data_IF_753422359647
#
_entry.id   IF_753422359647
#
_cell.length_a   1.000
_cell.length_b   1.000
_cell.length_c   1.000
_cell.angle_alpha   90.00
_cell.angle_beta   90.00
_cell.angle_gamma   90.00
#
_symmetry.space_group_name_H-M   'P 1'
#
loop_
_entity.id
_entity.type
_entity.pdbx_description
1 polymer ?
#
# COMPACT_ATOMS: atom_id res chain seq x y z
N UNK A 1 -12.70 -28.11 -22.06
CA UNK A 1 -11.61 -26.82 -21.64
C UNK A 1 -10.64 -26.68 -21.88
N UNK A 2 -10.65 -25.71 -23.26
CA UNK A 2 -8.97 -25.88 -23.78
C UNK A 2 -8.38 -25.14 -23.15
N UNK A 3 -6.25 -25.56 -23.49
CA UNK A 3 -5.83 -24.38 -23.08
C UNK A 3 -5.60 -23.07 -23.56
N UNK A 4 -6.32 -22.49 -24.37
CA UNK A 4 -7.11 -20.86 -24.93
C UNK A 4 -8.04 -20.17 -23.65
N UNK A 5 -8.73 -21.57 -22.61
CA UNK A 5 -10.11 -20.59 -21.96
C UNK A 5 -8.60 -19.81 -21.07
N UNK A 6 -7.99 -19.97 -20.63
CA UNK A 6 -7.24 -19.14 -18.74
C UNK A 6 -6.05 -18.38 -19.93
N UNK A 7 -6.09 -17.23 -19.41
CA UNK A 7 -5.30 -15.92 -19.79
C UNK A 7 -4.55 -15.64 -18.40
N UNK A 8 -3.36 -15.86 -18.69
CA UNK A 8 -2.18 -14.69 -17.50
C UNK A 8 -2.50 -14.00 -17.56
N UNK A 9 -3.13 -12.72 -16.71
CA UNK A 9 -2.79 -11.33 -17.19
C UNK A 9 -1.79 -11.17 -15.98
N UNK A 10 -1.26 -10.09 -16.17
CA UNK A 10 -0.60 -8.80 -15.38
C UNK A 10 -1.27 -8.12 -14.09
N UNK A 11 -0.94 -8.60 -13.03
CA UNK A 11 -1.67 -8.15 -11.75
C UNK A 11 -2.33 -6.31 -12.09
N UNK A 12 -0.76 -5.47 -12.14
CA UNK A 12 -0.96 -4.60 -11.94
C UNK A 12 -1.54 -3.78 -13.35
N UNK A 13 -1.51 -4.56 -13.98
CA UNK A 13 -2.33 -4.04 -15.60
C UNK A 13 -4.05 -4.26 -15.72
N UNK A 14 -4.26 -5.32 -14.86
CA UNK A 14 -5.55 -5.75 -14.56
C UNK A 14 -6.27 -4.85 -13.98
N UNK A 15 -5.54 -4.54 -12.59
CA UNK A 15 -6.06 -3.38 -11.74
C UNK A 15 -6.12 -2.31 -12.31
N UNK A 16 -5.11 -2.10 -13.17
CA UNK A 16 -5.61 -0.47 -13.97
C UNK A 16 -6.73 -0.40 -14.72
N UNK A 17 -7.02 -1.63 -15.48
CA UNK A 17 -8.07 -1.56 -16.59
C UNK A 17 -8.98 -1.76 -15.69
N UNK A 18 -9.49 -2.58 -14.29
CA UNK A 18 -10.81 -2.87 -13.99
C UNK A 18 -10.88 -2.41 -12.52
N UNK A 19 -10.29 -1.55 -12.03
CA UNK A 19 -10.60 -0.17 -11.01
C UNK A 19 -11.89 -1.04 -10.14
N UNK A 20 -12.98 -0.76 -10.82
CA UNK A 20 -14.33 -1.21 -9.98
C UNK A 20 -14.42 -2.87 -9.12
N UNK A 21 -13.74 -3.63 -9.81
CA UNK A 21 -13.36 -4.41 -8.85
C UNK A 21 -13.00 -4.13 -7.98
N UNK A 22 -11.63 -3.38 -7.79
CA UNK A 22 -10.98 -3.64 -6.56
C UNK A 22 -11.34 -2.43 -5.54
N UNK A 23 -11.78 -1.30 -6.19
CA UNK A 23 -12.27 -0.17 -5.36
C UNK A 23 -13.86 -0.19 -5.45
N UNK A 24 -14.09 0.70 -4.40
CA UNK A 24 -15.67 0.78 -4.26
C UNK A 24 -16.21 2.23 -5.28
N UNK A 25 -15.36 2.83 -5.11
CA UNK A 25 -15.54 4.51 -5.87
C UNK A 25 -14.58 3.90 -7.70
N UNK A 26 -14.56 2.89 -7.79
CA UNK A 26 -14.18 2.27 -9.21
C UNK A 26 -12.70 3.38 -9.27
N UNK A 27 -13.15 4.01 -10.60
CA UNK A 27 -12.19 5.30 -11.31
C UNK A 27 -11.83 6.32 -10.35
N UNK A 28 -12.41 6.89 -9.83
CA UNK A 28 -12.31 7.87 -8.97
C UNK A 28 -11.33 7.53 -7.76
N UNK A 29 -10.19 6.76 -7.22
CA UNK A 29 -9.19 6.75 -6.60
C UNK A 29 -8.88 7.78 -6.33
N UNK A 30 -9.06 8.14 -4.67
CA UNK A 30 -8.22 9.08 -3.85
C UNK A 30 -7.37 8.85 -2.80
N UNK A 31 -6.57 9.75 -2.37
CA UNK A 31 -5.66 9.21 -1.56
C UNK A 31 -6.40 8.67 -0.12
N UNK A 32 -7.22 9.28 0.07
CA UNK A 32 -8.24 8.78 1.26
C UNK A 32 -8.59 7.38 1.04
N UNK A 33 -9.27 7.11 -0.02
CA UNK A 33 -10.05 5.93 0.00
C UNK A 33 -8.64 4.45 -0.37
N UNK A 34 -7.37 4.81 -0.65
CA UNK A 34 -6.52 4.10 -0.39
C UNK A 34 -5.84 3.96 0.62
N UNK A 35 -5.59 5.04 1.40
CA UNK A 35 -5.48 5.09 3.17
C UNK A 35 -6.15 4.18 3.49
N UNK A 36 -7.75 4.44 3.37
CA UNK A 36 -8.52 3.41 4.32
C UNK A 36 -8.89 2.20 3.80
N UNK A 37 -8.12 1.41 2.87
CA UNK A 37 -8.02 0.61 2.75
C UNK A 37 -7.35 -0.66 3.12
N UNK A 38 -5.79 0.47 3.03
CA UNK A 38 -4.53 -0.02 4.04
C UNK A 38 -4.58 -0.06 5.30
N UNK A 39 -5.12 0.84 6.21
CA UNK A 39 -5.58 0.66 7.25
C UNK A 39 -6.57 -0.47 8.11
N UNK A 40 -7.28 -0.76 7.18
CA UNK A 40 -8.32 -1.90 7.20
C UNK A 40 -7.32 -3.23 7.31
N UNK A 41 -6.78 -3.20 6.11
CA UNK A 41 -6.00 -4.28 6.42
C UNK A 41 -4.31 -4.20 7.73
N UNK A 42 -3.94 -3.46 8.44
CA UNK A 42 -3.64 -2.74 8.81
C UNK A 42 -4.20 -3.73 10.63
N UNK A 43 -5.55 -3.30 10.55
CA UNK A 43 -5.96 -3.25 11.56
C UNK A 43 -6.65 -4.62 12.15
N UNK A 44 -6.22 -5.32 10.98
CA UNK A 44 -6.68 -6.89 11.50
C UNK A 44 -5.74 -7.78 12.19
N UNK A 45 -4.04 -6.76 12.16
CA UNK A 45 -3.70 -7.40 12.87
C UNK A 45 -4.01 -6.35 14.76
N UNK A 46 -5.04 -7.68 15.23
CA UNK A 46 -5.33 -7.00 16.61
C UNK A 46 -3.97 -6.45 17.37
N UNK A 47 -4.07 -5.52 18.66
CA UNK A 47 -3.31 -5.20 19.61
C UNK A 47 -1.55 -4.42 18.99
N UNK A 48 -2.35 -3.81 17.85
CA UNK A 48 -1.14 -2.82 16.94
C UNK A 48 -1.54 -1.22 17.40
N UNK A 49 -0.41 -0.54 17.51
CA UNK A 49 -0.14 0.70 17.44
C UNK A 49 -0.39 1.29 15.85
N UNK A 50 -1.04 1.97 15.55
CA UNK A 50 -1.39 2.56 14.20
C UNK A 50 -0.43 4.25 14.48
N UNK A 51 -0.23 4.78 13.04
CA UNK A 51 0.57 6.06 13.09
C UNK A 51 -0.50 6.25 11.82
N UNK A 52 -1.50 7.48 11.67
CA UNK A 52 -1.89 7.79 10.30
C UNK A 52 -1.30 9.80 10.26
N UNK A 53 -0.90 9.73 9.42
CA UNK A 53 -0.29 11.22 9.62
C UNK A 53 -0.74 11.37 7.66
N UNK A 54 -1.10 12.93 7.88
CA UNK A 54 -0.76 14.06 6.16
C UNK A 54 0.13 14.87 6.43
N UNK A 55 1.30 14.53 5.57
CA UNK A 55 2.98 15.63 5.93
C UNK A 55 2.58 16.24 4.13
N UNK A 56 2.24 17.36 3.90
CA UNK A 56 2.03 18.05 2.85
C UNK A 56 1.09 16.83 1.68
N UNK A 57 1.95 16.21 0.79
CA UNK A 57 0.92 15.50 -0.09
C UNK A 57 0.69 14.40 0.36
N UNK A 58 1.94 13.95 1.08
CA UNK A 58 2.01 12.52 1.64
C UNK A 58 0.75 11.71 2.55
N UNK A 59 0.57 10.70 2.02
CA UNK A 59 -0.48 10.25 3.21
C UNK A 59 1.06 8.87 3.73
N UNK A 60 0.86 9.22 4.78
CA UNK A 60 1.55 8.29 5.99
C UNK A 60 0.43 7.34 7.00
N UNK A 61 1.25 6.11 6.95
CA UNK A 61 0.91 4.54 7.70
C UNK A 61 1.79 4.13 8.08
N UNK A 62 1.58 4.28 9.51
CA UNK A 62 2.79 3.27 10.50
C UNK A 62 1.95 2.69 11.26
N UNK A 63 2.88 1.24 11.61
CA UNK A 63 2.53 -0.06 12.53
C UNK A 63 3.70 0.11 13.47
N UNK A 64 3.86 -0.34 14.36
CA UNK A 64 4.58 -0.91 15.75
C UNK A 64 4.37 -2.61 15.31
N UNK A 65 4.18 -3.43 14.45
CA UNK A 65 3.72 -4.44 13.97
C UNK A 65 4.03 -4.48 12.41
N UNK A 66 4.90 -5.49 11.61
CA UNK A 66 4.63 -5.48 10.15
C UNK A 66 3.42 -6.25 9.67
N UNK A 67 2.91 -5.66 9.37
CA UNK A 67 1.70 -6.24 8.86
C UNK A 67 1.40 -7.26 6.91
N UNK A 68 2.74 -7.27 7.06
CA UNK A 68 2.82 -8.01 5.57
C UNK A 68 3.66 -9.36 5.82
N UNK A 69 3.80 -9.22 6.93
CA UNK A 69 4.01 -10.80 7.54
C UNK A 69 5.54 -11.31 6.30
N UNK A 70 5.06 -12.53 5.97
CA UNK A 70 6.28 -13.30 5.08
C UNK A 70 6.17 -12.23 3.51
N UNK A 71 4.99 -11.87 2.93
CA UNK A 71 4.96 -11.09 1.55
C UNK A 71 5.86 -9.84 1.50
N UNK A 72 6.33 -9.59 2.60
CA UNK A 72 7.11 -8.49 2.67
C UNK A 72 7.19 -7.20 1.51
N UNK A 73 7.82 -7.32 0.28
CA UNK A 73 7.45 -6.44 -0.57
C UNK A 73 6.55 -7.06 -1.83
N UNK A 74 6.27 -8.44 -2.03
CA UNK A 74 5.65 -8.67 -2.99
C UNK A 74 4.05 -8.33 -2.69
N UNK A 75 3.41 -8.39 -1.83
CA UNK A 75 2.50 -7.43 -1.40
C UNK A 75 2.19 -5.83 -2.23
N UNK A 76 3.64 -5.78 -2.93
CA UNK A 76 3.30 -4.29 -3.95
C UNK A 76 3.01 -4.64 -5.35
N UNK A 77 3.71 -5.81 -5.64
CA UNK A 77 3.53 -6.12 -7.14
C UNK A 77 2.57 -7.40 -7.84
N UNK A 78 2.08 -7.91 -6.67
CA UNK A 78 0.74 -8.89 -6.99
C UNK A 78 -0.21 -8.83 -6.35
N UNK A 79 -1.19 -9.54 -6.82
CA UNK A 79 -2.73 -9.83 -5.83
C UNK A 79 -1.98 -10.68 -4.77
N UNK A 80 -1.75 -10.49 -3.26
CA UNK A 80 -1.38 -11.66 -2.24
C UNK A 80 -2.62 -11.47 -1.43
N UNK A 81 -3.12 -13.02 -1.60
CA UNK A 81 -4.64 -13.47 -0.74
C UNK A 81 -4.18 -13.05 0.57
N UNK A 82 -5.21 -12.05 1.28
CA UNK A 82 -5.22 -11.62 2.68
C UNK A 82 -6.46 -11.90 3.27
N UNK A 83 -6.58 -13.69 4.01
CA UNK A 83 -7.79 -14.71 4.27
C UNK A 83 -8.17 -13.87 5.63
N UNK A 84 -7.22 -13.15 6.62
CA UNK A 84 -7.61 -12.65 7.63
C UNK A 84 -8.45 -11.45 8.03
N UNK A 85 -8.40 -10.85 6.84
CA UNK A 85 -9.16 -9.70 6.27
C UNK A 85 -10.70 -10.11 5.83
N UNK A 86 -11.04 -11.33 5.45
CA UNK A 86 -12.18 -12.06 4.95
C UNK A 86 -12.29 -12.49 4.02
N UNK A 87 -13.25 -12.39 2.93
CA UNK A 87 -13.28 -13.43 1.98
C UNK A 87 -12.94 -12.03 0.47
N UNK A 88 -12.24 -13.50 -0.29
CA UNK A 88 -12.09 -12.40 -1.44
C UNK A 88 -10.98 -11.30 -1.47
N UNK A 89 -10.74 -10.90 0.28
CA UNK A 89 -9.25 -9.84 0.67
C UNK A 89 -8.34 -10.33 0.18
N UNK A 90 -7.54 -9.25 -0.02
CA UNK A 90 -6.09 -9.11 -0.81
C UNK A 90 -5.17 -7.77 0.13
N UNK A 91 -4.38 -8.15 -0.03
CA UNK A 91 -3.31 -6.59 0.59
C UNK A 91 -3.33 -5.66 -0.17
N UNK A 92 -3.96 -4.76 0.56
CA UNK A 92 -3.94 -3.24 0.06
C UNK A 92 -2.72 -2.50 -1.04
N UNK A 93 -1.52 -3.20 -0.31
CA UNK A 93 -0.28 -2.26 -1.29
C UNK A 93 -0.18 -2.68 -2.94
N UNK A 94 -0.80 -3.53 -3.62
CA UNK A 94 -0.96 -3.59 -4.88
C UNK A 94 -1.40 -2.30 -5.15
N UNK A 95 -2.36 -1.91 -4.95
CA UNK A 95 -3.50 -0.46 -5.58
C UNK A 95 -2.59 0.55 -5.31
N UNK A 96 -1.51 0.91 -4.13
CA UNK A 96 -0.86 1.97 -3.90
C UNK A 96 0.63 1.81 -5.69
N UNK A 97 0.89 0.74 -5.77
CA UNK A 97 1.51 0.35 -6.87
C UNK A 97 0.67 0.79 -8.27
N UNK A 98 -0.38 0.68 -8.15
CA UNK A 98 -1.04 1.06 -9.64
C UNK A 98 -1.49 2.50 -9.60
N UNK A 99 -1.89 3.21 -8.83
CA UNK A 99 -2.82 4.29 -8.37
C UNK A 99 -1.78 5.60 -7.86
N UNK A 100 -0.86 5.21 -7.16
CA UNK A 100 0.22 6.13 -6.52
C UNK A 100 0.93 6.85 -7.53
N UNK A 101 1.69 8.08 -7.06
CA UNK A 101 2.66 8.52 -8.21
C UNK A 101 4.00 8.10 -7.75
N UNK A 102 3.92 8.21 -5.88
CA UNK A 102 5.52 7.40 -5.34
C UNK A 102 4.75 6.92 -4.37
N UNK A 103 5.55 5.82 -3.99
CA UNK A 103 5.55 4.51 -3.12
C UNK A 103 6.99 4.65 -2.41
N UNK A 104 6.63 4.79 -0.78
CA UNK A 104 8.26 4.44 -0.29
C UNK A 104 7.61 3.48 0.73
N UNK A 105 8.17 2.66 1.30
CA UNK A 105 8.30 1.26 2.51
C UNK A 105 9.45 1.48 3.38
N UNK A 106 9.47 1.65 4.75
CA UNK A 106 10.16 1.98 5.41
C UNK A 106 9.97 0.55 6.51
N UNK A 107 11.30 -0.21 6.65
CA UNK A 107 10.97 -1.48 7.71
C UNK A 107 12.55 -0.90 8.69
N UNK A 108 11.93 -0.67 9.92
CA UNK A 108 13.13 0.21 10.71
C UNK A 108 13.99 1.05 10.14
N UNK A 109 15.09 1.63 10.37
CA UNK A 109 15.54 2.45 9.66
C UNK A 109 15.62 2.44 8.24
N UNK A 110 15.32 1.63 7.98
CA UNK A 110 15.93 1.23 6.31
C UNK A 110 14.51 1.30 5.47
N UNK A 111 14.86 1.96 4.14
CA UNK A 111 13.54 1.90 2.96
C UNK A 111 14.17 1.76 1.92
N UNK A 112 12.82 1.12 1.07
CA UNK A 112 12.66 1.20 -0.10
C UNK A 112 11.70 1.61 -0.74
N UNK A 113 12.30 2.51 -2.25
CA UNK A 113 11.26 3.15 -3.40
C UNK A 113 10.57 2.30 -3.91
N UNK A 114 8.80 1.80 -3.60
CA UNK A 114 8.52 0.93 -4.60
C UNK A 114 8.15 1.55 -6.08
N UNK A 115 7.70 3.33 -5.87
CA UNK A 115 7.15 3.52 -6.81
C UNK A 115 7.31 5.01 -6.55
N UNK A 116 8.10 5.77 -8.32
CA UNK A 116 8.15 6.79 -7.88
C UNK A 116 9.99 7.16 -8.15
N UNK A 117 10.55 8.43 -7.86
CA UNK A 117 11.99 8.86 -7.61
C UNK A 117 12.69 8.45 -6.52
N UNK A 118 13.80 8.19 -6.77
CA UNK A 118 14.90 7.25 -6.05
C UNK A 118 14.98 7.84 -4.45
N UNK A 119 15.01 8.98 -4.53
CA UNK A 119 15.28 10.54 -3.58
C UNK A 119 13.69 10.19 -2.62
N UNK A 120 13.76 10.16 -1.24
CA UNK A 120 13.22 10.35 -0.43
C UNK A 120 13.24 11.93 0.26
N UNK A 121 12.37 12.59 0.39
CA UNK A 121 12.31 14.00 1.18
C UNK A 121 12.40 13.73 2.19
N UNK A 122 13.18 14.81 2.86
CA UNK A 122 14.13 14.75 4.71
C UNK A 122 13.17 14.86 5.86
N UNK A 123 11.65 15.61 5.58
CA UNK A 123 10.57 15.44 5.98
C UNK A 123 9.88 14.01 6.50
N UNK A 124 9.89 13.41 5.35
CA UNK A 124 9.53 11.90 5.78
C UNK A 124 10.67 11.44 5.95
N UNK A 125 12.17 11.34 6.40
CA UNK A 125 12.81 10.71 6.66
C UNK A 125 13.22 11.17 8.09
N UNK A 126 12.94 12.41 7.96
CA UNK A 126 13.03 13.01 9.90
C UNK A 126 11.68 12.42 10.56
N UNK A 127 10.50 12.36 9.80
CA UNK A 127 8.65 11.84 10.70
C UNK A 127 9.17 10.21 11.01
N UNK A 128 10.11 9.71 10.01
CA UNK A 128 10.32 7.86 10.38
C UNK A 128 11.20 7.95 11.56
N UNK A 129 12.27 8.80 11.84
CA UNK A 129 13.12 9.04 12.77
C UNK A 129 12.48 9.14 14.18
N UNK A 130 11.60 10.61 14.14
CA UNK A 130 10.74 10.10 15.03
C UNK A 130 10.27 9.74 15.59
N UNK A 131 9.68 8.51 15.12
CA UNK A 131 8.79 7.65 15.48
C UNK A 131 9.30 6.08 15.66
N UNK A 132 10.06 5.64 16.37
CA UNK A 132 11.76 4.43 15.91
C UNK A 132 10.69 3.20 16.40
N UNK A 133 9.57 3.38 17.17
CA UNK A 133 8.47 2.51 17.42
C UNK A 133 8.54 1.44 16.14
N UNK A 134 8.07 2.25 15.18
CA UNK A 134 6.84 1.86 14.23
C UNK A 134 7.95 0.79 13.15
N UNK A 135 7.23 -0.57 13.32
CA UNK A 135 8.18 -1.78 12.72
C UNK A 135 7.98 -1.77 10.91
N UNK A 136 7.16 -0.88 10.39
CA UNK A 136 6.76 -1.00 9.14
C UNK A 136 5.79 0.75 9.07
N UNK A 137 6.45 1.31 8.00
CA UNK A 137 5.61 2.61 7.64
C UNK A 137 5.59 2.62 5.76
N UNK A 138 4.45 3.04 5.71
CA UNK A 138 4.42 3.49 3.89
C UNK A 138 4.39 4.75 4.32
N UNK A 139 4.89 5.36 3.43
CA UNK A 139 4.51 6.56 2.71
C UNK A 139 3.67 6.68 1.43
N UNK A 140 2.94 7.48 0.40
CA UNK A 140 2.54 7.48 -0.83
C UNK A 140 2.14 9.26 -1.06
N UNK A 141 2.06 9.50 -2.42
CA UNK A 141 0.95 10.58 -2.91
C UNK A 141 0.65 10.36 -4.05
N UNK A 142 -0.47 10.94 -4.38
CA UNK A 142 -1.42 10.72 -5.29
C UNK A 142 -0.66 11.64 -6.43
N UNK A 143 -0.73 11.30 -7.96
CA UNK A 143 -0.70 11.92 -8.81
C UNK A 143 -1.53 13.36 -8.87
N UNK A 144 -2.74 13.64 -8.69
CA UNK A 144 -3.60 14.42 -8.67
C UNK A 144 -3.69 15.55 -7.59
N UNK A 145 -3.13 15.50 -6.34
CA UNK A 145 -3.60 16.18 -5.17
C UNK A 145 -2.59 17.19 -5.05
N UNK A 146 -1.78 18.23 -5.69
CA UNK A 146 -1.27 19.06 -5.43
C UNK A 146 -1.80 20.55 -5.99
#
# INVERSE_FOLDING_TARGET
MGRDDFQIVNPLEHIREHPEIYLEDGANVTGSSLMCRLLADVLVNNNCQVVIQRLESWWIIGSDVDWAGTAQNQVFYTIVPFPQAGQNCFHAEVLLTVFARDVVVFSGNSHTVIVGATSVSEEILNFRRNLPFLNRMIGFRMKNEE
#
